data_IF_081273717745
#
_entry.id   IF_081273717745
#
_cell.length_a   1.000
_cell.length_b   1.000
_cell.length_c   1.000
_cell.angle_alpha   90.00
_cell.angle_beta   90.00
_cell.angle_gamma   90.00
#
_symmetry.space_group_name_H-M   'P 1'
#
loop_
_entity.id
_entity.type
_entity.pdbx_description
1 polymer ?
#
# COMPACT_ATOMS: atom_id res chain seq x y z
N UNK A 1 10.51 12.81 -0.30
CA UNK A 1 10.20 11.66 -1.22
C UNK A 1 8.47 11.21 -1.39
N UNK A 2 7.45 11.44 -1.49
CA UNK A 2 5.88 11.77 -1.84
C UNK A 2 5.80 12.89 -1.65
N UNK A 3 4.89 13.73 -1.93
CA UNK A 3 4.14 15.08 -1.91
C UNK A 3 2.74 15.08 -2.72
N UNK A 4 1.90 14.64 -2.12
CA UNK A 4 0.69 14.72 -2.57
C UNK A 4 -0.31 16.35 -2.48
N UNK A 5 -0.74 17.16 -3.07
CA UNK A 5 -1.54 18.30 -2.45
C UNK A 5 -2.60 18.86 -3.52
N UNK A 6 -3.87 18.98 -2.43
CA UNK A 6 -5.11 19.40 -3.30
C UNK A 6 -5.75 18.07 -4.25
N UNK A 7 -5.04 17.09 -3.72
CA UNK A 7 -5.92 15.95 -4.58
C UNK A 7 -7.13 15.84 -5.06
N UNK A 8 -7.48 16.67 -6.22
CA UNK A 8 -9.12 16.14 -6.90
C UNK A 8 -9.22 15.18 -7.90
N UNK A 9 -10.30 13.45 -7.53
CA UNK A 9 -10.09 13.00 -8.09
C UNK A 9 -12.08 12.72 -8.60
N UNK A 10 -11.98 12.28 -10.05
CA UNK A 10 -13.65 12.13 -9.98
C UNK A 10 -13.28 10.54 -11.26
N UNK A 11 -14.75 9.37 -10.46
CA UNK A 11 -14.18 8.60 -10.84
C UNK A 11 -15.96 8.22 -11.74
N UNK A 12 -16.21 7.98 -12.91
CA UNK A 12 -17.51 7.82 -13.25
C UNK A 12 -18.21 9.21 -12.89
N UNK A 13 -17.79 10.62 -13.08
CA UNK A 13 -18.69 11.90 -12.46
C UNK A 13 -19.31 12.26 -11.27
N UNK A 14 -18.65 11.08 -10.72
CA UNK A 14 -19.01 11.10 -8.97
C UNK A 14 -16.90 11.77 -8.33
N UNK A 15 -17.29 12.33 -7.48
CA UNK A 15 -16.16 13.41 -7.09
C UNK A 15 -15.80 11.88 -5.58
N UNK A 16 -14.72 11.50 -5.97
CA UNK A 16 -14.09 10.54 -4.81
C UNK A 16 -13.16 10.94 -4.09
N UNK A 17 -12.16 11.98 -4.40
CA UNK A 17 -11.29 12.88 -3.97
C UNK A 17 -11.74 14.37 -3.47
N UNK A 18 -11.43 14.98 -2.54
CA UNK A 18 -11.84 16.34 -2.24
C UNK A 18 -10.51 16.70 -1.65
N UNK A 19 -10.02 17.86 -2.25
CA UNK A 19 -9.09 18.20 -1.57
C UNK A 19 -7.58 17.32 -0.61
N UNK A 20 -7.07 16.23 -1.23
CA UNK A 20 -6.48 15.35 -0.23
C UNK A 20 -4.44 15.66 -0.40
N UNK A 21 -4.70 16.27 0.73
CA UNK A 21 -2.83 16.76 1.12
C UNK A 21 -2.16 16.12 2.12
N UNK A 22 -0.92 15.12 1.51
CA UNK A 22 -0.30 14.20 2.53
C UNK A 22 1.16 13.76 1.84
N UNK A 23 2.14 13.68 2.96
CA UNK A 23 3.53 13.12 2.60
C UNK A 23 4.04 12.10 2.95
N UNK A 24 4.58 11.62 2.18
CA UNK A 24 5.88 10.27 3.02
C UNK A 24 7.13 10.90 3.04
N UNK A 25 7.88 10.94 3.73
CA UNK A 25 9.03 10.60 4.02
C UNK A 25 9.63 9.96 3.47
N UNK A 26 11.46 9.56 3.65
CA UNK A 26 12.39 8.61 3.20
C UNK A 26 12.41 7.47 4.68
N UNK A 27 12.48 6.61 4.15
CA UNK A 27 12.35 5.49 5.06
C UNK A 27 10.51 5.42 5.70
N UNK A 28 10.14 6.37 6.17
CA UNK A 28 8.94 6.46 6.76
C UNK A 28 7.65 5.92 6.43
N UNK A 29 7.08 4.92 7.64
CA UNK A 29 5.71 4.12 7.62
C UNK A 29 4.64 4.88 7.57
N UNK A 30 3.79 5.48 6.45
CA UNK A 30 2.54 5.97 6.77
C UNK A 30 1.25 5.24 6.68
N UNK A 31 0.45 5.22 7.54
CA UNK A 31 -0.89 4.50 7.24
C UNK A 31 -1.89 5.39 6.80
N UNK A 32 -2.87 5.48 5.89
CA UNK A 32 -3.66 5.91 5.25
C UNK A 32 -5.11 4.84 5.60
N UNK A 33 -5.69 5.44 6.80
CA UNK A 33 -6.95 5.01 7.82
C UNK A 33 -8.47 5.50 7.12
N UNK A 34 -9.12 4.85 6.76
CA UNK A 34 -10.70 4.54 6.36
C UNK A 34 -11.70 3.69 6.28
N UNK A 35 -12.90 3.58 6.05
CA UNK A 35 -13.62 2.93 5.89
C UNK A 35 -13.98 2.83 4.52
N UNK A 36 -14.18 1.57 3.62
CA UNK A 36 -14.54 1.08 2.39
C UNK A 36 -15.75 2.07 2.17
N UNK A 37 -15.01 2.75 0.25
CA UNK A 37 -15.35 3.73 -0.38
C UNK A 37 -14.76 5.03 0.34
N UNK A 38 -14.19 5.08 1.42
CA UNK A 38 -13.24 6.60 1.86
C UNK A 38 -12.29 7.13 0.83
N UNK A 39 -11.99 6.27 -0.11
CA UNK A 39 -11.24 7.09 -1.18
C UNK A 39 -9.44 6.24 -1.09
N UNK A 40 -9.39 5.14 -0.35
CA UNK A 40 -7.96 4.91 0.04
C UNK A 40 -7.37 4.50 -1.61
N UNK A 41 -7.85 3.28 -1.67
CA UNK A 41 -7.46 2.48 -2.83
C UNK A 41 -7.69 3.28 -4.48
N UNK A 42 -8.49 4.51 -4.37
CA UNK A 42 -8.44 5.69 -5.19
C UNK A 42 -7.24 6.74 -5.03
N UNK A 43 -7.14 6.99 -4.19
CA UNK A 43 -5.85 7.64 -3.50
C UNK A 43 -5.06 6.93 -4.24
N UNK A 44 -3.72 5.85 -4.09
CA UNK A 44 -2.91 4.82 -4.22
C UNK A 44 -2.96 4.71 -6.08
N UNK A 45 -4.13 4.89 -6.66
CA UNK A 45 -4.19 4.45 -7.93
C UNK A 45 -3.94 5.76 -8.58
N UNK A 46 -4.30 6.92 -7.86
CA UNK A 46 -4.24 8.10 -8.46
C UNK A 46 -2.30 8.49 -8.29
N UNK A 47 -1.86 7.51 -7.63
CA UNK A 47 -0.25 7.98 -7.49
C UNK A 47 0.42 7.12 -8.60
N UNK A 48 -0.23 5.84 -8.53
CA UNK A 48 0.06 5.27 -9.52
C UNK A 48 0.01 5.40 -11.13
N UNK A 49 -1.18 6.57 -11.29
CA UNK A 49 -1.43 7.02 -12.40
C UNK A 49 -2.77 6.17 -13.57
N UNK A 50 -2.89 5.70 -12.63
CA UNK A 50 -4.26 4.48 -13.04
C UNK A 50 -5.75 5.82 -13.10
N UNK A 51 -5.56 6.58 -12.31
CA UNK A 51 -6.58 7.50 -12.57
C UNK A 51 -6.13 9.29 -12.30
N UNK A 52 -6.35 9.69 -13.67
CA UNK A 52 -5.80 11.07 -13.72
C UNK A 52 -6.96 11.78 -12.75
N UNK A 53 -5.78 12.89 -11.99
CA UNK A 53 -6.56 13.87 -11.44
C UNK A 53 -7.00 14.69 -12.05
N UNK A 54 -8.05 15.40 -11.79
CA UNK A 54 -9.06 16.64 -12.15
C UNK A 54 -8.34 18.08 -11.57
N UNK A 55 -7.30 17.76 -10.75
CA UNK A 55 -7.17 18.97 -10.17
C UNK A 55 -5.91 18.34 -9.42
N UNK A 56 -5.27 19.54 -8.30
CA UNK A 56 -3.69 19.31 -7.41
C UNK A 56 -2.63 18.39 -7.88
N UNK A 57 -1.80 17.87 -7.00
CA UNK A 57 -0.15 17.78 -7.88
C UNK A 57 -0.01 16.33 -7.01
N UNK A 58 0.61 15.72 -7.74
CA UNK A 58 1.64 14.37 -6.66
C UNK A 58 3.19 14.15 -7.51
N UNK A 59 3.68 14.48 -6.18
CA UNK A 59 5.23 14.95 -6.62
C UNK A 59 5.58 13.55 -6.17
N UNK A 60 6.98 13.14 -6.98
CA UNK A 60 7.93 12.07 -6.38
C UNK A 60 9.49 12.26 -6.36
N UNK A 61 10.23 12.40 -5.71
CA UNK A 61 11.44 12.88 -5.84
C UNK A 61 11.95 14.23 -6.32
N UNK A 62 11.15 14.88 -5.57
CA UNK A 62 10.83 16.58 -6.34
C UNK A 62 10.53 16.56 -7.86
N UNK A 63 10.12 15.47 -8.45
CA UNK A 63 9.62 15.27 -9.70
C UNK A 63 8.18 14.91 -9.83
N UNK A 64 7.05 15.61 -10.53
CA UNK A 64 5.61 15.61 -10.81
C UNK A 64 5.98 14.53 -11.45
N UNK A 65 4.74 13.57 -11.17
CA UNK A 65 4.30 12.39 -11.79
C UNK A 65 2.63 12.26 -12.04
N UNK A 66 1.62 13.18 -12.43
CA UNK A 66 1.14 13.51 -12.53
C UNK A 66 0.63 13.22 -14.50
N UNK A 67 0.03 12.46 -14.88
CA UNK A 67 0.57 12.36 -16.10
C UNK A 67 1.19 11.24 -16.89
N UNK A 68 1.84 10.77 -15.97
CA UNK A 68 2.68 9.58 -16.09
C UNK A 68 2.29 8.10 -16.40
N UNK A 69 2.52 7.51 -17.22
CA UNK A 69 1.90 6.21 -16.99
C UNK A 69 2.44 5.30 -15.89
N UNK A 70 1.78 4.34 -15.29
CA UNK A 70 2.04 2.98 -14.12
C UNK A 70 3.40 2.48 -14.43
N UNK A 71 3.77 2.12 -15.60
CA UNK A 71 5.01 1.93 -15.69
C UNK A 71 6.13 2.48 -15.65
N UNK A 72 5.78 3.79 -16.17
CA UNK A 72 6.77 4.89 -16.20
C UNK A 72 7.04 5.22 -14.49
N UNK A 73 6.09 5.13 -13.73
CA UNK A 73 5.89 5.26 -12.75
C UNK A 73 6.23 4.25 -11.68
N UNK A 74 6.50 3.05 -12.11
CA UNK A 74 6.81 1.99 -11.30
C UNK A 74 8.82 2.12 -11.66
N UNK A 75 8.82 2.86 -13.16
CA UNK A 75 10.45 2.82 -13.57
C UNK A 75 10.93 3.77 -12.23
N UNK A 76 10.24 4.86 -12.11
CA UNK A 76 10.91 5.99 -10.91
C UNK A 76 11.50 5.07 -9.54
N UNK A 77 10.84 4.12 -9.34
CA UNK A 77 10.67 3.15 -8.11
C UNK A 77 9.44 3.45 -6.95
N UNK A 78 8.35 3.00 -7.75
CA UNK A 78 7.60 2.97 -6.86
C UNK A 78 6.52 2.04 -7.21
N UNK A 79 6.75 0.97 -6.02
CA UNK A 79 6.05 -0.26 -6.38
C UNK A 79 4.69 -0.40 -5.84
N UNK A 80 4.24 -1.22 -6.15
CA UNK A 80 2.59 -1.68 -5.83
C UNK A 80 1.41 -2.88 -5.36
N UNK A 81 1.17 -2.76 -4.72
CA UNK A 81 0.85 -4.39 -4.15
C UNK A 81 -1.07 -3.86 -3.72
N UNK A 82 -1.66 -4.82 -4.99
CA UNK A 82 -3.12 -3.93 -4.51
C UNK A 82 -3.84 -5.03 -4.06
N UNK A 83 -5.20 -4.78 -3.40
CA UNK A 83 -6.13 -5.69 -2.72
C UNK A 83 -5.97 -7.02 -2.94
N UNK A 84 -6.38 -7.04 -4.39
CA UNK A 84 -6.85 -8.29 -4.82
C UNK A 84 -5.06 -9.65 -5.19
N UNK A 85 -4.24 -8.84 -4.24
CA UNK A 85 -2.44 -9.46 -4.92
C UNK A 85 -2.55 -9.85 -6.21
N UNK A 86 -3.28 -9.97 -7.05
CA UNK A 86 -2.88 -10.39 -8.94
C UNK A 86 -2.04 -11.09 -9.01
N UNK A 87 -1.92 -12.00 -8.20
CA UNK A 87 -0.78 -12.87 -8.26
C UNK A 87 -1.20 -13.86 -9.80
N UNK A 88 0.11 -14.23 -10.49
CA UNK A 88 -0.12 -14.74 -12.10
C UNK A 88 -0.30 -16.21 -11.60
N UNK A 89 -1.57 -16.89 -11.82
CA UNK A 89 -1.86 -18.45 -11.12
C UNK A 89 -1.22 -19.04 -12.04
N UNK A 90 -0.76 -19.44 -13.41
CA UNK A 90 0.06 -20.18 -14.52
C UNK A 90 1.68 -20.04 -13.91
N UNK A 91 1.62 -18.90 -13.35
CA UNK A 91 3.31 -18.98 -12.59
C UNK A 91 3.47 -19.77 -11.45
N UNK A 92 4.51 -20.07 -11.25
CA UNK A 92 5.14 -20.24 -9.80
C UNK A 92 5.56 -19.32 -9.01
N UNK A 93 5.42 -19.10 -7.57
CA UNK A 93 6.04 -18.07 -6.49
C UNK A 93 7.19 -17.61 -7.40
N UNK A 94 7.95 -18.59 -7.26
CA UNK A 94 9.38 -17.59 -7.85
C UNK A 94 9.68 -17.01 -9.41
N UNK A 95 9.02 -17.50 -10.06
CA UNK A 95 8.56 -16.65 -11.40
C UNK A 95 7.80 -15.56 -10.94
N UNK A 96 6.46 -15.49 -10.13
CA UNK A 96 6.21 -14.20 -9.91
C UNK A 96 7.08 -13.33 -9.45
N UNK A 97 7.61 -13.65 -8.44
CA UNK A 97 8.22 -12.47 -7.49
C UNK A 97 9.55 -12.12 -8.61
N UNK A 98 10.17 -13.18 -9.40
CA UNK A 98 10.89 -12.87 -10.49
C UNK A 98 10.78 -11.61 -11.64
N UNK A 99 8.98 -11.66 -12.22
CA UNK A 99 9.22 -11.13 -13.42
C UNK A 99 9.27 -9.21 -13.35
N UNK A 100 8.97 -8.93 -12.39
CA UNK A 100 9.09 -7.31 -12.20
C UNK A 100 10.97 -6.76 -12.58
N UNK A 101 12.14 -7.91 -12.25
CA UNK A 101 13.17 -7.81 -12.22
C UNK A 101 13.41 -7.74 -14.02
N UNK A 102 12.29 -8.35 -14.74
CA UNK A 102 13.28 -8.49 -15.92
C UNK A 102 12.71 -7.13 -16.67
N UNK A 103 11.96 -6.11 -16.21
CA UNK A 103 11.16 -4.99 -17.33
C UNK A 103 12.35 -3.86 -16.49
N UNK A 104 12.89 -3.79 -15.65
CA UNK A 104 13.48 -2.83 -15.26
C UNK A 104 15.38 -2.24 -15.30
N UNK A 105 15.19 -0.79 -15.12
CA UNK A 105 16.61 -0.45 -14.85
C UNK A 105 16.85 0.38 -14.05
N UNK A 106 16.53 -0.81 -13.00
CA UNK A 106 16.99 -0.89 -11.75
C UNK A 106 18.09 -1.08 -11.50
N UNK A 107 19.33 -0.44 -10.54
CA UNK A 107 20.82 -0.44 -10.73
C UNK A 107 21.47 -1.69 -9.55
N UNK A 108 20.54 -2.04 -8.97
CA UNK A 108 20.83 -3.61 -8.05
C UNK A 108 20.21 -4.72 -8.68
N UNK A 109 21.37 -5.47 -8.51
CA UNK A 109 20.91 -7.06 -9.54
C UNK A 109 20.04 -7.62 -9.60
N UNK A 110 19.16 -7.96 -9.88
CA UNK A 110 17.88 -9.08 -9.81
C UNK A 110 17.52 -10.23 -8.56
N UNK A 111 19.26 -10.63 -8.58
CA UNK A 111 19.52 -11.91 -7.41
C UNK A 111 19.25 -11.02 -6.16
N UNK A 112 19.74 -9.91 -6.06
CA UNK A 112 19.83 -9.26 -4.48
C UNK A 112 18.16 -8.52 -4.35
N UNK A 113 17.50 -8.16 -5.44
CA UNK A 113 16.40 -7.60 -5.21
C UNK A 113 15.27 -9.20 -5.28
N UNK A 114 15.53 -10.50 -5.48
CA UNK A 114 14.58 -11.03 -5.55
C UNK A 114 15.20 -11.83 -3.68
N UNK A 115 16.36 -11.71 -3.57
CA UNK A 115 17.12 -12.48 -2.05
C UNK A 115 16.24 -11.68 -1.06
N UNK A 116 16.48 -10.23 -1.53
CA UNK A 116 15.49 -9.21 -0.32
C UNK A 116 13.92 -9.31 -0.11
N UNK A 117 13.34 -9.69 -1.49
CA UNK A 117 12.19 -10.34 -1.20
C UNK A 117 11.11 -11.50 -0.34
N UNK A 118 12.48 -12.53 -0.23
CA UNK A 118 12.47 -13.61 -0.08
C UNK A 118 12.83 -13.26 1.96
N UNK A 119 13.62 -12.32 2.07
CA UNK A 119 14.15 -12.24 3.39
C UNK A 119 13.00 -11.51 4.24
N UNK A 120 12.08 -10.97 3.13
CA UNK A 120 11.06 -10.13 4.17
C UNK A 120 10.20 -10.96 4.22
N UNK A 121 9.71 -12.34 3.18
CA UNK A 121 8.60 -13.62 3.87
C UNK A 121 9.63 -14.66 3.39
N UNK A 122 10.20 -15.35 4.55
CA UNK A 122 11.49 -16.48 4.38
C UNK A 122 10.18 -17.55 4.07
N UNK A 123 9.12 -17.18 4.70
CA UNK A 123 7.91 -18.92 4.33
C UNK A 123 7.94 -19.27 2.96
N UNK A 124 7.92 -17.85 1.71
CA UNK A 124 7.75 -18.07 0.93
C UNK A 124 9.34 -18.96 0.01
N UNK A 125 10.23 -18.90 0.44
CA UNK A 125 10.60 -19.95 -0.02
C UNK A 125 10.86 -21.20 0.04
N UNK A 126 10.18 -22.00 0.93
CA UNK A 126 9.32 -23.65 1.14
C UNK A 126 8.22 -23.74 -0.17
N UNK A 127 7.43 -22.53 -0.61
CA UNK A 127 7.00 -22.21 -2.06
C UNK A 127 7.06 -22.09 -3.04
N UNK A 128 8.55 -22.02 -3.68
CA UNK A 128 8.85 -21.22 -4.83
C UNK A 128 8.24 -22.09 -5.71
N UNK A 129 8.62 -23.33 -6.06
CA UNK A 129 7.91 -24.48 -7.38
C UNK A 129 6.47 -24.42 -6.94
N UNK A 130 5.67 -23.64 -6.41
CA UNK A 130 4.44 -24.23 -6.08
C UNK A 130 4.11 -23.02 -7.14
N UNK A 131 2.84 -23.38 -8.46
CA UNK A 131 1.86 -22.41 -9.16
C UNK A 131 1.04 -21.28 -8.12
N UNK A 132 0.69 -19.99 -8.64
CA UNK A 132 0.18 -19.55 -8.03
C UNK A 132 -1.43 -19.44 -7.56
N UNK A 133 -1.85 -20.48 -8.00
CA UNK A 133 -3.42 -20.62 -8.33
C UNK A 133 -3.65 -21.59 -7.25
N UNK A 134 -2.60 -22.54 -6.41
CA UNK A 134 -2.42 -23.50 -5.59
C UNK A 134 -1.92 -22.65 -3.91
N UNK A 135 -2.14 -21.33 -4.54
CA UNK A 135 -1.76 -20.13 -3.11
C UNK A 135 -3.33 -20.44 -2.29
N UNK A 136 -2.78 -20.45 -0.56
CA UNK A 136 -3.94 -19.22 0.39
C UNK A 136 -4.28 -18.19 0.09
N UNK A 137 -4.87 -17.21 0.13
CA UNK A 137 -5.03 -15.46 0.36
C UNK A 137 -3.86 -14.98 0.77
N UNK A 138 -3.65 -15.44 2.28
CA UNK A 138 -2.23 -15.00 2.82
C UNK A 138 -0.99 -15.17 1.93
N UNK A 139 -0.67 -16.75 1.73
CA UNK A 139 0.10 -16.80 0.55
C UNK A 139 0.19 -16.17 -0.80
N UNK A 140 -1.22 -15.75 -1.01
CA UNK A 140 -1.30 -14.88 -3.08
C UNK A 140 -0.72 -13.17 -1.93
N UNK A 141 -0.99 -12.32 -0.72
CA UNK A 141 -0.93 -11.71 -0.21
C UNK A 141 1.12 -11.21 0.07
N UNK A 142 1.65 -12.20 0.40
CA UNK A 142 3.32 -12.21 0.50
C UNK A 142 3.48 -12.58 -0.50
N UNK A 143 2.83 -12.99 -1.74
CA UNK A 143 3.86 -12.92 -3.10
C UNK A 143 3.62 -12.04 -3.94
N UNK A 144 2.29 -10.56 -3.36
CA UNK A 144 1.97 -10.07 -4.33
C UNK A 144 3.10 -8.66 -3.55
N UNK A 145 2.97 -8.65 -2.36
CA UNK A 145 3.97 -7.84 -1.42
C UNK A 145 5.40 -7.95 -2.04
N UNK A 146 6.22 -9.32 -1.99
CA UNK A 146 7.47 -9.54 -2.32
C UNK A 146 7.40 -9.00 -3.62
N UNK A 147 7.05 -9.91 -4.40
CA UNK A 147 6.60 -9.12 -6.25
C UNK A 147 6.77 -7.31 -5.88
N UNK A 148 6.51 -6.89 -5.31
CA UNK A 148 6.30 -5.19 -5.74
C UNK A 148 7.87 -4.99 -4.73
N UNK A 149 7.91 -5.73 -3.98
CA UNK A 149 9.20 -5.53 -3.28
C UNK A 149 10.38 -5.65 -4.40
N UNK A 150 10.64 -6.81 -5.46
CA UNK A 150 11.75 -7.26 -5.94
C UNK A 150 11.79 -6.31 -7.48
N UNK A 151 11.02 -5.53 -7.75
CA UNK A 151 11.17 -3.88 -8.29
C UNK A 151 12.13 -3.09 -7.62
N UNK A 152 12.33 -3.83 -6.74
CA UNK A 152 13.45 -2.86 -5.59
C UNK A 152 13.39 -1.40 -5.72
N UNK A 153 11.92 -0.85 -5.27
CA UNK A 153 11.56 0.09 -5.43
C UNK A 153 11.98 1.18 -3.81
N UNK A 154 12.02 2.55 -4.30
CA UNK A 154 12.17 3.68 -3.33
C UNK A 154 10.95 3.88 -2.01
N UNK A 155 9.92 3.23 -2.64
CA UNK A 155 8.24 3.55 -1.89
C UNK A 155 7.40 2.42 -2.30
N UNK A 156 7.11 2.08 -1.52
CA UNK A 156 6.32 0.45 -1.58
C UNK A 156 4.63 1.65 -1.18
N UNK A 157 4.01 0.84 -1.97
CA UNK A 157 2.26 1.65 -1.80
C UNK A 157 1.55 -0.09 -1.54
N UNK A 158 1.31 -0.27 -0.30
CA UNK A 158 0.42 -1.06 0.07
C UNK A 158 -1.12 -1.02 0.48
N UNK A 159 -1.90 -1.28 -0.83
CA UNK A 159 -3.80 -1.65 -0.28
C UNK A 159 -4.20 -2.46 0.08
N UNK A 160 -4.63 -2.47 1.37
CA UNK A 160 -5.30 -3.35 2.30
C UNK A 160 -4.32 -4.88 2.34
N UNK A 161 -3.04 -4.69 2.96
CA UNK A 161 -2.24 -6.14 3.32
C UNK A 161 -2.89 -7.19 4.42
N UNK A 162 -3.73 -7.02 4.95
CA UNK A 162 -3.81 -7.39 6.00
C UNK A 162 -5.51 -7.63 5.91
N UNK A 163 -6.44 -6.98 5.22
CA UNK A 163 -8.09 -7.11 4.77
C UNK A 163 -8.07 -8.74 4.03
N UNK A 164 -9.15 -9.41 4.82
CA UNK A 164 -10.24 -10.77 4.81
C UNK A 164 -8.85 -11.87 4.85
N UNK A 165 -7.83 -11.44 5.73
CA UNK A 165 -7.34 -12.88 6.13
C UNK A 165 -7.12 -12.92 7.19
N UNK A 166 -6.74 -14.66 7.51
CA UNK A 166 -7.05 -14.87 8.87
C UNK A 166 -6.18 -14.01 10.24
N UNK A 167 -6.66 -14.22 11.22
CA UNK A 167 -5.70 -13.65 12.35
C UNK A 167 -4.50 -14.39 12.37
N UNK A 168 -4.51 -16.17 11.79
CA UNK A 168 -2.91 -16.45 12.31
C UNK A 168 -1.77 -16.22 10.97
N UNK A 169 -2.46 -15.33 9.89
CA UNK A 169 -1.75 -14.72 9.31
C UNK A 169 -1.07 -13.47 8.89
N UNK A 170 -2.08 -12.53 9.46
CA UNK A 170 -1.97 -11.33 10.00
C UNK A 170 -0.54 -10.88 10.73
N UNK A 171 0.01 -11.64 11.69
CA UNK A 171 1.59 -11.59 12.34
C UNK A 171 2.56 -11.52 11.06
N UNK A 172 2.89 -12.33 10.54
CA UNK A 172 3.78 -12.39 9.41
C UNK A 172 3.43 -11.29 7.97
N UNK A 173 2.60 -11.11 7.79
CA UNK A 173 2.26 -9.47 7.07
C UNK A 173 3.25 -8.55 7.95
N UNK A 174 2.60 -8.23 9.23
CA UNK A 174 3.23 -7.34 9.87
C UNK A 174 4.64 -7.57 9.98
N UNK A 175 5.33 -8.31 10.51
CA UNK A 175 6.64 -8.98 10.45
C UNK A 175 7.01 -8.52 8.97
N UNK A 176 6.53 -8.94 8.21
CA UNK A 176 7.22 -8.78 6.42
C UNK A 176 7.49 -7.25 6.47
N UNK A 177 6.18 -6.42 7.09
CA UNK A 177 6.23 -4.81 6.55
C UNK A 177 7.60 -4.06 7.66
N UNK A 178 7.87 -4.67 9.19
CA UNK A 178 9.07 -4.28 9.36
C UNK A 178 10.41 -4.49 9.49
N UNK A 179 10.38 -5.83 8.64
CA UNK A 179 11.75 -5.88 7.96
C UNK A 179 11.95 -4.96 6.69
N UNK A 180 10.98 -4.69 5.68
CA UNK A 180 10.74 -3.42 4.94
C UNK A 180 11.22 -2.56 5.28
N UNK A 181 10.09 -1.96 6.26
CA UNK A 181 10.93 -0.70 6.80
C UNK A 181 12.59 -0.91 7.65
N UNK A 182 13.02 -1.82 7.94
CA UNK A 182 13.91 -1.78 8.58
C UNK A 182 14.97 -2.17 7.24
N UNK A 183 15.05 -2.43 6.10
CA UNK A 183 15.78 -2.12 5.21
C UNK A 183 16.06 -1.01 4.21
N UNK A 184 15.07 0.31 5.02
CA UNK A 184 15.30 1.54 4.36
C UNK A 184 14.10 1.89 3.57
N UNK A 185 13.07 1.35 3.44
CA UNK A 185 12.58 1.65 2.04
C UNK A 185 11.16 2.32 3.00
N UNK A 186 10.98 3.63 2.03
CA UNK A 186 9.63 3.90 2.50
C UNK A 186 8.32 3.42 1.92
N UNK A 187 7.03 3.09 2.85
CA UNK A 187 6.13 2.36 3.15
C UNK A 187 4.94 3.26 3.41
N UNK A 188 3.67 3.20 2.25
CA UNK A 188 2.48 3.68 2.08
C UNK A 188 1.17 2.92 2.30
N UNK A 189 0.73 2.77 3.62
CA UNK A 189 -0.43 1.20 3.89
C UNK A 189 -1.58 2.11 3.75
N UNK A 190 -2.27 1.98 3.02
CA UNK A 190 -4.11 1.93 3.30
C UNK A 190 -4.84 0.82 3.37
N UNK A 191 -5.50 1.18 4.92
CA UNK A 191 -5.94 -0.01 5.75
C UNK A 191 -7.18 0.88 5.79
N UNK A 192 -8.51 -0.77 6.04
CA UNK A 192 -9.70 -0.31 6.27
C UNK A 192 -9.67 -0.38 8.22
N UNK A 193 -8.88 -0.78 8.85
CA UNK A 193 -9.02 -1.18 10.33
C UNK A 193 -8.35 -0.55 11.33
N UNK A 194 -8.24 0.14 12.02
CA UNK A 194 -7.02 1.03 12.70
C UNK A 194 -6.58 -0.23 13.76
N UNK A 195 -6.96 -1.27 13.75
CA UNK A 195 -6.33 -2.42 14.57
C UNK A 195 -5.43 -2.78 13.86
N UNK A 196 -5.27 -2.53 12.58
CA UNK A 196 -4.13 -3.56 11.47
C UNK A 196 -3.48 -2.86 11.27
N UNK A 197 -3.26 -1.45 11.80
CA UNK A 197 -2.58 -0.54 11.67
C UNK A 197 -1.17 -0.46 12.49
N UNK A 198 0.01 -1.05 12.12
CA UNK A 198 1.40 -1.66 12.95
C UNK A 198 1.50 -0.39 14.18
N UNK A 199 2.17 -0.81 15.32
CA UNK A 199 2.52 -0.02 16.06
C UNK A 199 3.47 0.33 15.75
N UNK A 200 4.20 0.38 14.76
CA UNK A 200 6.01 0.91 14.44
C UNK A 200 5.89 2.11 13.46
N UNK A 201 4.16 2.32 12.97
CA UNK A 201 4.01 3.05 11.98
C UNK A 201 4.65 4.79 12.56
N UNK A 202 4.83 5.44 11.81
CA UNK A 202 5.54 7.03 12.26
C UNK A 202 4.35 7.93 12.42
N UNK A 203 3.25 7.62 11.16
CA UNK A 203 2.34 8.86 10.72
C UNK A 203 0.72 8.57 10.53
N UNK A 204 -0.17 8.87 10.67
CA UNK A 204 -1.65 8.12 10.44
C UNK A 204 -2.01 9.05 9.81
N UNK A 205 -2.75 9.14 8.90
CA UNK A 205 -4.06 10.15 8.39
C UNK A 205 -5.27 8.91 8.24
N UNK A 206 -6.46 9.58 8.49
CA UNK A 206 -7.27 9.18 8.35
C UNK A 206 -8.48 10.12 7.49
N UNK A 207 -9.21 9.29 5.99
CA UNK A 207 -9.44 9.76 5.18
C UNK A 207 -11.13 9.24 5.98
N UNK A 208 -12.15 10.27 5.40
CA UNK A 208 -13.65 9.93 5.38
C UNK A 208 -14.44 10.95 4.15
N UNK A 209 -14.99 9.84 3.63
CA UNK A 209 -15.60 10.69 2.09
C UNK A 209 -14.73 11.98 1.12
N UNK A 210 -13.58 10.75 1.15
CA UNK A 210 -12.63 11.76 0.18
C UNK A 210 -11.95 12.71 0.97
N UNK A 211 -11.89 12.95 2.52
CA UNK A 211 -11.21 14.01 2.91
C UNK A 211 -10.21 13.63 3.72
N UNK A 212 -9.16 14.24 4.24
CA UNK A 212 -8.23 13.74 5.41
C UNK A 212 -8.92 14.48 6.38
N UNK A 213 -9.55 14.08 7.52
CA UNK A 213 -10.19 14.11 8.72
C UNK A 213 -9.18 14.70 9.96
N UNK A 214 -8.04 13.55 9.86
CA UNK A 214 -6.88 13.49 10.85
C UNK A 214 -5.57 13.51 10.45
N UNK A 215 -4.76 13.82 10.80
CA UNK A 215 -3.38 13.71 10.99
C UNK A 215 -2.10 13.87 11.76
N UNK A 216 -1.58 12.68 12.30
CA UNK A 216 -0.92 12.29 13.33
C UNK A 216 -0.20 11.04 13.67
N UNK A 217 0.08 10.73 15.21
CA UNK A 217 0.50 9.36 15.31
C UNK A 217 -0.33 8.42 15.83
N UNK A 218 -0.37 7.70 15.51
CA UNK A 218 -1.44 6.29 15.78
C UNK A 218 -1.86 6.40 17.31
N UNK A 219 -1.06 6.74 18.16
CA UNK A 219 -1.39 6.95 19.54
C UNK A 219 -2.56 7.92 19.52
N UNK A 220 -2.17 9.24 19.01
CA UNK A 220 -3.39 10.10 18.76
C UNK A 220 -4.18 9.99 18.26
N UNK A 221 -4.32 9.32 16.83
CA UNK A 221 -5.88 8.60 16.29
C UNK A 221 -6.62 8.06 17.30
N UNK A 222 -5.84 7.27 17.92
CA UNK A 222 -6.85 6.03 18.57
C UNK A 222 -7.66 7.18 20.23
N UNK A 223 -7.43 8.24 20.33
CA UNK A 223 -7.58 9.20 21.55
C UNK A 223 -8.59 10.26 20.82
N UNK A 224 -8.65 10.56 19.61
CA UNK A 224 -9.62 11.32 19.16
C UNK A 224 -10.94 11.02 18.96
N UNK A 225 -11.82 11.52 19.39
CA UNK A 225 -13.27 11.48 19.50
C UNK A 225 -13.85 10.99 17.62
N UNK A 226 -13.07 12.01 16.83
CA UNK A 226 -13.83 12.15 15.88
C UNK A 226 -13.07 10.98 14.96
N UNK A 227 -12.07 10.86 15.09
CA UNK A 227 -11.44 9.57 14.46
C UNK A 227 -11.84 8.57 14.97
N UNK A 228 -12.51 7.92 16.12
CA UNK A 228 -13.13 6.98 16.59
C UNK A 228 -14.49 6.63 15.82
N UNK A 229 -15.56 7.90 15.71
CA UNK A 229 -16.33 7.40 14.67
C UNK A 229 -16.31 7.25 13.68
N UNK A 230 -15.53 7.62 13.06
CA UNK A 230 -14.90 7.17 11.21
C UNK A 230 -14.44 5.49 11.89
N UNK A 231 -14.02 5.09 12.12
CA UNK A 231 -13.15 3.96 12.12
C UNK A 231 -13.49 2.98 12.82
N UNK A 232 -14.77 3.13 14.07
CA UNK A 232 -15.70 2.00 14.92
C UNK A 232 -16.70 1.96 14.47
N UNK A 233 -17.32 2.99 13.41
CA UNK A 233 -18.48 2.47 13.12
C UNK A 233 -19.54 2.84 14.12
N UNK A 234 -20.47 4.10 14.37
CA UNK A 234 -21.45 3.89 15.06
C UNK A 234 -22.39 3.03 15.17
N UNK A 235 -21.95 1.97 15.94
CA UNK A 235 -23.13 0.76 16.27
C UNK A 235 -23.75 0.73 17.16
N UNK A 236 -24.75 2.18 16.80
CA UNK A 236 -25.95 2.14 17.63
C UNK A 236 -26.84 2.73 16.56
N UNK A 237 -27.83 1.72 15.86
CA UNK A 237 -28.97 2.02 15.77
C UNK A 237 -29.58 2.02 16.68
N UNK A 238 -29.99 3.55 17.05
CA UNK A 238 -31.06 3.87 18.10
C UNK A 238 -32.54 2.91 17.65
N UNK A 239 -32.35 2.27 18.72
CA UNK A 239 -33.63 1.75 19.09
C UNK A 239 -34.63 2.65 19.32
N UNK A 240 -36.05 2.69 19.02
CA UNK A 240 -36.99 3.27 19.20
C UNK A 240 -37.94 1.94 18.68
#
# INVERSE_FOLDING_TARGET
MLSVRDLVVDIQGSRVLRDVSFSVGQGELVCFVGRNGAGKTTTLRSIMGFHKPVSGTIEFEGQTIVGLQPFQIARLGVGYAPEESEVFGELTVAENIAMPTWTGSNPRPAEERIAAAYKVFPRLERYRERGGQALSGGERKMVSIARALALGPKLLLLDEPTEGLSPAIVPSIVEGLGNIRAFGHAVFIAESNIHHVPDFTDRLYVIERGEIIFAGKPTEARRNPAVARVIEGTGQSAAV
#
